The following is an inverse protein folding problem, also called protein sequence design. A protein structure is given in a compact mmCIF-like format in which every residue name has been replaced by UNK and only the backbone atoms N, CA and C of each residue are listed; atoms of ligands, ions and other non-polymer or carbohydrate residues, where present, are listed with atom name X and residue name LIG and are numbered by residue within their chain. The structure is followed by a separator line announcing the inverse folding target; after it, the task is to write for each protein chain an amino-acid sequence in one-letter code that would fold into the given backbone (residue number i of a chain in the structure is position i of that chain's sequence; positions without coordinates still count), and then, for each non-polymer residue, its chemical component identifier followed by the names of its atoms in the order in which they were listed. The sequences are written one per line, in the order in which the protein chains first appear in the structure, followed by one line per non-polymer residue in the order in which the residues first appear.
data_IF_985269828266
#
_entry.id   IF_985269828266
#
_cell.length_a   1.000
_cell.length_b   1.000
_cell.length_c   1.000
_cell.angle_alpha   90.00
_cell.angle_beta   90.00
_cell.angle_gamma   90.00
#
_symmetry.space_group_name_H-M   'P 1'
#
loop_
_entity.id
_entity.type
_entity.pdbx_description
1 polymer ?
#
# COMPACT_ATOMS: atom_id res chain seq x y z
N UNK A 1 21.06 -12.71 2.25
CA UNK A 1 21.17 -11.10 2.06
C UNK A 1 20.10 -10.11 2.55
N UNK A 2 20.98 -9.23 3.48
CA UNK A 2 19.72 -7.89 3.60
C UNK A 2 19.46 -7.09 2.38
N UNK A 3 18.63 -6.97 1.99
CA UNK A 3 17.98 -5.90 1.20
C UNK A 3 18.02 -4.52 1.80
N UNK A 4 19.15 -3.58 1.17
CA UNK A 4 19.34 -2.70 1.91
C UNK A 4 18.41 -1.60 0.94
N UNK A 5 17.73 -0.72 1.67
CA UNK A 5 16.76 0.19 0.90
C UNK A 5 16.78 1.57 1.47
N UNK A 6 17.53 2.55 0.12
CA UNK A 6 17.73 3.32 0.36
C UNK A 6 16.16 4.71 0.15
N UNK A 7 16.62 5.72 0.75
CA UNK A 7 15.27 6.64 0.43
C UNK A 7 14.65 6.72 -0.61
N UNK A 8 13.27 6.86 -1.03
CA UNK A 8 12.60 6.52 -2.62
C UNK A 8 13.01 5.33 -3.06
N UNK A 9 13.55 4.54 -2.32
CA UNK A 9 13.62 2.73 -3.17
C UNK A 9 11.98 2.47 -2.71
N UNK A 10 11.08 2.09 -3.99
CA UNK A 10 9.68 1.75 -4.15
C UNK A 10 9.77 0.22 -4.43
N UNK A 11 8.28 -0.12 -3.69
CA UNK A 11 7.98 -1.33 -4.24
C UNK A 11 6.58 -1.09 -4.57
N UNK A 12 6.22 -2.05 -5.69
CA UNK A 12 5.28 -2.27 -6.06
C UNK A 12 4.39 -3.35 -6.01
N UNK A 13 3.50 -3.34 -6.09
CA UNK A 13 2.20 -4.68 -6.02
C UNK A 13 1.00 -4.21 -6.37
N UNK A 14 0.93 -4.31 -7.73
CA UNK A 14 -0.81 -4.18 -8.32
C UNK A 14 -1.10 -2.69 -7.83
N UNK A 15 -1.86 -2.45 -7.11
CA UNK A 15 -2.45 -1.46 -6.71
C UNK A 15 -2.10 -0.45 -5.75
N UNK A 16 -0.88 -1.03 -5.36
CA UNK A 16 -0.12 -0.65 -3.81
C UNK A 16 1.45 -0.40 -4.73
N UNK A 17 1.87 0.92 -4.11
CA UNK A 17 2.99 0.95 -4.27
C UNK A 17 3.51 1.71 -3.23
N UNK A 18 4.65 0.78 -2.30
CA UNK A 18 5.50 1.41 -0.87
C UNK A 18 6.38 2.03 -1.53
N UNK A 19 6.65 3.33 -0.80
CA UNK A 19 8.00 4.17 -0.99
C UNK A 19 8.66 4.41 0.46
N UNK A 20 9.45 3.94 0.92
CA UNK A 20 10.50 4.46 1.43
C UNK A 20 10.32 5.92 1.91
N UNK A 21 10.29 6.17 3.36
CA UNK A 21 10.60 7.39 3.69
C UNK A 21 11.61 7.30 5.13
N UNK A 22 11.56 8.76 5.39
CA UNK A 22 12.67 8.92 5.98
C UNK A 22 12.25 8.70 7.35
N UNK A 23 10.88 9.90 7.53
CA UNK A 23 9.62 9.96 9.02
C UNK A 23 8.21 9.99 8.25
N UNK A 24 7.75 9.02 9.41
CA UNK A 24 6.37 9.54 9.63
C UNK A 24 5.53 10.87 10.18
N UNK A 25 4.85 11.43 9.54
CA UNK A 25 4.22 12.28 10.11
C UNK A 25 3.32 11.66 11.81
N UNK A 26 3.64 12.67 12.54
CA UNK A 26 3.18 12.59 13.85
C UNK A 26 1.81 12.76 14.14
N UNK A 27 1.73 12.05 15.14
CA UNK A 27 0.24 12.18 15.39
C UNK A 27 -0.88 11.31 14.55
N UNK A 28 -0.18 10.70 13.78
CA UNK A 28 -1.45 9.44 13.38
C UNK A 28 -2.01 8.70 13.71
N UNK A 29 -3.41 8.23 13.75
CA UNK A 29 -3.64 7.14 14.09
C UNK A 29 -3.42 5.64 13.85
N UNK A 30 -3.58 4.84 14.71
CA UNK A 30 -3.25 3.65 14.76
C UNK A 30 -4.36 3.13 13.76
N UNK A 31 -3.86 2.14 12.68
CA UNK A 31 -5.00 1.42 11.86
C UNK A 31 -5.05 -0.04 12.23
N UNK A 32 -6.22 -1.00 12.64
CA UNK A 32 -5.82 -2.22 13.23
C UNK A 32 -6.12 -3.05 12.33
N UNK A 33 -6.27 -2.26 11.33
CA UNK A 33 -6.56 -3.68 9.54
C UNK A 33 -5.10 -3.94 9.14
N UNK A 34 -4.97 -4.77 8.84
CA UNK A 34 -3.62 -5.20 7.71
C UNK A 34 -3.85 -4.73 6.68
N UNK A 35 -4.81 -4.63 5.63
CA UNK A 35 -5.61 -4.29 4.43
C UNK A 35 -5.18 -2.52 4.34
N UNK A 36 -4.09 -2.59 3.62
CA UNK A 36 -3.75 -1.19 3.30
C UNK A 36 -4.54 -0.57 2.08
N UNK A 37 -4.77 -1.43 0.75
CA UNK A 37 -5.33 -0.91 -0.01
C UNK A 37 -6.52 -2.43 -0.43
N UNK A 38 -8.34 -2.17 -1.22
CA UNK A 38 -8.88 -2.77 -1.99
C UNK A 38 -8.72 -2.52 -2.94
N UNK A 39 -8.55 -3.73 -4.14
CA UNK A 39 -7.83 -3.18 -5.51
C UNK A 39 -9.44 -3.28 -5.56
N UNK A 40 -9.22 -2.42 -7.01
CA UNK A 40 -10.39 -2.11 -7.98
C UNK A 40 -11.38 -3.07 -8.61
N UNK A 41 -12.41 -3.15 -8.08
CA UNK A 41 -13.69 -3.62 -8.42
C UNK A 41 -13.95 -5.04 -8.47
N UNK A 42 -12.61 -5.97 -7.53
CA UNK A 42 -12.60 -7.44 -7.34
C UNK A 42 -12.11 -7.91 -5.75
N UNK A 43 -13.03 -8.63 -5.37
CA UNK A 43 -12.32 -9.37 -4.09
C UNK A 43 -11.34 -9.51 -3.81
N UNK A 44 -10.14 -8.97 -4.12
CA UNK A 44 -8.90 -8.93 -3.50
C UNK A 44 -8.28 -7.42 -3.10
N UNK A 45 -7.72 -7.73 -2.17
CA UNK A 45 -6.48 -6.53 -1.25
C UNK A 45 -5.11 -6.63 -1.50
N UNK A 46 -4.64 -5.64 -1.03
CA UNK A 46 -2.87 -5.71 -0.80
C UNK A 46 -2.81 -5.74 0.81
N UNK A 47 -2.15 -6.55 1.74
CA UNK A 47 -2.05 -6.85 2.70
C UNK A 47 -1.04 -6.71 3.39
N UNK A 48 -0.72 -5.95 4.97
CA UNK A 48 0.54 -6.11 5.59
C UNK A 48 0.87 -7.03 6.30
N UNK A 49 1.70 -8.10 6.26
CA UNK A 49 1.67 -8.86 7.19
C UNK A 49 2.84 -9.07 8.06
N UNK A 50 3.00 -9.00 9.25
CA UNK A 50 4.74 -9.40 10.39
C UNK A 50 4.17 -8.98 11.28
N UNK A 51 4.84 -9.57 12.54
CA UNK A 51 4.80 -9.42 14.05
C UNK A 51 5.06 -8.24 14.46
N UNK A 52 6.14 -7.02 13.92
CA UNK A 52 6.71 -6.22 14.31
C UNK A 52 6.25 -4.64 13.56
N UNK A 53 4.87 -4.66 12.82
CA UNK A 53 4.86 -4.15 11.77
C UNK A 53 3.50 -3.04 12.75
N UNK A 54 3.68 -1.94 12.60
CA UNK A 54 2.41 -0.43 12.86
C UNK A 54 2.00 0.18 11.45
N UNK A 55 0.57 -0.31 11.21
CA UNK A 55 -0.03 0.81 10.25
C UNK A 55 -1.05 1.79 10.70
N UNK A 56 -0.78 3.37 10.26
CA UNK A 56 -1.32 4.64 10.27
C UNK A 56 -1.93 4.91 9.28
N UNK A 57 -3.16 5.64 9.76
CA UNK A 57 -4.40 5.72 8.44
C UNK A 57 -2.99 7.56 7.91
N UNK A 58 -3.01 7.49 6.80
CA UNK A 58 -2.91 9.03 6.30
C UNK A 58 -3.71 9.96 6.79
N UNK A 59 -3.37 11.14 6.72
CA UNK A 59 -4.47 12.08 7.43
C UNK A 59 -5.72 12.31 5.57
N UNK A 60 -6.78 12.74 6.29
CA UNK A 60 -7.93 12.44 4.97
C UNK A 60 -7.54 13.65 4.00
N UNK A 61 -6.62 14.85 3.88
CA UNK A 61 -5.90 15.78 2.77
C UNK A 61 -5.32 14.71 1.93
N UNK A 62 -4.55 13.37 2.25
CA UNK A 62 -3.76 12.93 1.59
C UNK A 62 -4.54 11.97 0.22
N UNK A 63 -4.59 12.75 -1.08
CA UNK A 63 -5.09 12.28 -2.04
C UNK A 63 -5.17 10.92 -2.57
N UNK A 64 -3.59 10.22 -2.49
CA UNK A 64 -2.98 9.05 -2.80
C UNK A 64 -2.70 8.02 -2.10
N UNK A 65 -2.55 8.85 -0.85
CA UNK A 65 -1.56 8.22 0.62
C UNK A 65 -2.51 7.59 1.26
N UNK A 66 -2.89 6.45 1.30
CA UNK A 66 -3.61 5.48 2.34
C UNK A 66 -3.30 5.33 3.48
N UNK A 67 -2.09 5.00 3.94
CA UNK A 67 -1.58 4.77 5.08
C UNK A 67 -0.29 5.19 5.09
N UNK A 68 0.39 4.80 6.29
CA UNK A 68 2.12 4.98 6.34
C UNK A 68 2.40 3.60 7.18
N UNK A 69 3.37 3.02 7.27
CA UNK A 69 4.23 1.60 8.04
C UNK A 69 5.43 1.70 8.13
N UNK A 70 5.17 1.47 9.73
CA UNK A 70 6.82 1.33 10.48
C UNK A 70 6.85 -0.28 10.50
N UNK A 71 7.53 -0.36 9.81
CA UNK A 71 8.47 -1.87 9.92
C UNK A 71 9.36 -2.28 10.89
N UNK A 72 9.38 -2.74 12.23
CA UNK A 72 10.79 -2.50 12.74
C UNK A 72 11.63 -3.71 12.42
N UNK A 73 11.25 -5.02 11.53
CA UNK A 73 12.24 -6.08 11.23
C UNK A 73 11.86 -6.39 9.76
N UNK A 74 10.91 -7.07 9.65
CA UNK A 74 10.32 -7.41 8.36
C UNK A 74 8.78 -7.67 8.22
N UNK A 75 8.39 -7.55 7.34
CA UNK A 75 7.09 -7.91 6.80
C UNK A 75 6.86 -8.75 5.73
N UNK A 76 6.09 -9.14 4.85
CA UNK A 76 5.18 -9.29 3.90
C UNK A 76 4.37 -8.43 3.24
N UNK A 77 4.43 -8.14 1.91
CA UNK A 77 2.65 -7.38 1.46
C UNK A 77 2.45 -8.65 0.20
N UNK A 78 1.48 -8.73 0.67
CA UNK A 78 0.94 -9.98 0.57
C UNK A 78 -0.57 -9.84 -0.47
N UNK A 79 -1.02 -10.27 -1.59
CA UNK A 79 -2.07 -10.14 -2.50
C UNK A 79 -3.23 -11.00 -2.20
N UNK A 80 -3.84 -10.85 -1.57
CA UNK A 80 -5.17 -11.54 -0.33
C UNK A 80 -6.62 -11.41 -1.13
N UNK A 81 -7.40 -12.39 -1.43
CA UNK A 81 -9.09 -12.12 -1.52
C UNK A 81 -9.80 -11.63 0.06
N UNK A 82 -9.92 -10.91 -0.09
CA UNK A 82 -10.86 -9.65 1.09
C UNK A 82 -11.40 -10.84 2.06
N UNK A 83 -12.38 -11.37 0.96
CA UNK A 83 -13.45 -12.24 1.73
C UNK A 83 -12.96 -13.69 2.06
N UNK A 84 -12.01 -14.00 1.12
CA UNK A 84 -11.38 -15.35 2.29
C UNK A 84 -9.99 -15.55 2.70
N UNK A 85 -9.38 -15.05 2.39
CA UNK A 85 -7.76 -14.32 2.91
C UNK A 85 -7.09 -15.56 1.90
N UNK A 86 -7.36 -16.53 1.07
CA UNK A 86 -6.71 -17.22 0.31
C UNK A 86 -5.78 -15.90 -0.94
N UNK A 87 -4.82 -16.46 -0.94
CA UNK A 87 -4.00 -15.93 -2.03
C UNK A 87 -4.90 -15.32 -3.58
N UNK A 88 -4.84 -14.12 -4.04
CA UNK A 88 -5.44 -13.68 -4.98
C UNK A 88 -5.06 -14.20 -6.63
N UNK A 89 -4.16 -15.01 -6.37
CA UNK A 89 -2.95 -15.18 -7.64
C UNK A 89 -2.56 -14.67 -8.61
N UNK A 90 -3.12 -12.83 -8.78
CA UNK A 90 -2.38 -11.77 -9.96
C UNK A 90 -0.91 -11.87 -9.32
N UNK A 91 -0.39 -11.28 -7.86
CA UNK A 91 0.78 -11.19 -7.26
C UNK A 91 1.23 -11.84 -6.61
N UNK A 92 3.13 -11.78 -6.91
CA UNK A 92 4.03 -12.54 -5.56
C UNK A 92 3.94 -11.85 -4.01
N UNK A 93 3.80 -12.65 -2.85
CA UNK A 93 4.34 -11.86 -2.03
C UNK A 93 5.44 -11.19 -1.84
N UNK A 94 5.63 -10.29 -1.32
CA UNK A 94 6.78 -9.03 -1.69
C UNK A 94 7.40 -8.93 0.14
N UNK A 95 8.88 -9.58 -0.26
CA UNK A 95 9.37 -9.11 1.84
C UNK A 95 9.93 -7.96 1.36
N UNK A 96 9.34 -7.00 2.66
CA UNK A 96 9.46 -5.88 2.99
C UNK A 96 10.36 -5.89 4.44
N UNK A 97 11.58 -5.01 3.68
CA UNK A 97 12.72 -5.11 5.07
C UNK A 97 12.18 -3.84 6.42
N UNK A 98 13.04 -3.95 7.11
CA UNK A 98 12.43 -3.26 8.41
C UNK A 98 13.08 -1.79 7.83
N UNK A 99 11.94 -0.65 7.80
CA UNK A 99 11.84 0.23 7.60
C UNK A 99 10.33 1.79 7.48
N UNK A 100 10.48 2.50 7.61
CA UNK A 100 9.19 3.53 7.33
C UNK A 100 8.76 3.70 5.87
N UNK A 101 7.65 3.79 6.22
CA UNK A 101 7.05 3.64 4.43
C UNK A 101 5.48 4.49 4.26
N UNK A 102 5.63 5.02 3.14
CA UNK A 102 4.00 5.49 2.59
C UNK A 102 3.59 4.75 2.12
N UNK A 103 2.37 4.17 1.95
CA UNK A 103 1.04 3.39 1.08
C UNK A 103 0.74 4.01 -0.04
N UNK A 104 1.16 4.35 -1.14
CA UNK A 104 1.22 5.59 -2.19
C UNK A 104 -0.44 3.99 -2.91
N UNK A 105 -1.59 4.67 -3.29
CA UNK A 105 -3.07 3.76 -4.11
C UNK A 105 -2.25 3.84 -5.22
N UNK A 106 -1.93 3.24 -5.92
CA UNK A 106 -2.45 3.32 -7.43
C UNK A 106 -3.68 3.43 -8.04
N UNK A 107 -4.04 4.27 -9.33
CA UNK A 107 -5.01 4.32 -9.91
C UNK A 107 -4.92 3.77 -11.36
N UNK A 108 -5.66 2.48 -11.82
CA UNK A 108 -5.61 2.09 -13.27
C UNK A 108 -5.59 3.43 -13.63
N UNK A 109 -5.01 3.81 -15.07
CA UNK A 109 -5.07 4.60 -15.89
C UNK A 109 -6.69 3.91 -16.71
N UNK A 110 -7.81 4.99 -16.65
CA UNK A 110 -8.75 4.75 -17.58
C UNK A 110 -9.12 5.99 -18.55
N UNK A 111 -8.63 5.41 -19.77
CA UNK A 111 -8.61 6.71 -20.62
C UNK A 111 -10.07 7.13 -21.38
N UNK A 112 -11.05 6.63 -21.20
CA UNK A 112 -12.55 6.77 -20.95
C UNK A 112 -13.07 7.86 -19.35
N UNK A 113 -12.46 7.92 -18.83
CA UNK A 113 -12.69 8.45 -17.75
C UNK A 113 -12.07 10.09 -17.83
N UNK A 114 -11.04 10.25 -18.44
CA UNK A 114 -10.52 11.16 -18.94
C UNK A 114 -11.11 12.01 -20.11
N UNK A 115 -11.89 11.29 -20.83
CA UNK A 115 -12.84 11.84 -22.00
C UNK A 115 -14.00 11.80 -21.07
N UNK A 116 -14.53 11.65 -20.88
CA UNK A 116 -15.64 12.03 -20.02
C UNK A 116 -15.90 13.44 -19.21
N UNK A 117 -14.31 13.59 -18.45
CA UNK A 117 -14.03 15.11 -17.83
C UNK A 117 -14.01 16.03 -19.04
N UNK A 118 -13.30 15.64 -20.42
CA UNK A 118 -13.29 16.66 -21.58
C UNK A 118 -14.26 16.86 -22.16
N UNK A 119 -15.26 16.18 -22.07
CA UNK A 119 -16.42 16.78 -22.94
C UNK A 119 -17.35 17.46 -22.24
N UNK A 120 -17.01 17.55 -20.90
CA UNK A 120 -17.93 18.58 -20.28
C UNK A 120 -17.87 19.78 -20.31
N UNK A 121 -17.08 20.63 -20.81
CA UNK A 121 -17.14 21.85 -21.02
C UNK A 121 -17.32 22.31 -22.60
#
# INVERSE_FOLDING_TARGET
MKLKFKKGDCVRQGDVLLEKVDDIPSNLKKHESRLLVAGEGRDHGHFIEGEDVEVLEAPSNSEFISHYLDVKKYATLEHNQISTGAPAKEHHTIPIPGNKYKVIRQHEFDPYEEMFRKVQD
#
